data_IF_957436437301
#
_entry.id   IF_957436437301
#
_cell.length_a   1.000
_cell.length_b   1.000
_cell.length_c   1.000
_cell.angle_alpha   90.00
_cell.angle_beta   90.00
_cell.angle_gamma   90.00
#
_symmetry.space_group_name_H-M   'P 1'
#
loop_
_entity.id
_entity.type
_entity.pdbx_description
1 polymer ?
#
# COMPACT_ATOMS: atom_id res chain seq x y z
N UNK A 1 -10.06 -12.91 5.34
CA UNK A 1 -9.12 -11.93 5.72
C UNK A 1 -8.58 -11.33 4.55
N UNK A 2 -8.07 -10.03 3.82
CA UNK A 2 -8.18 -9.45 3.48
C UNK A 2 -6.95 -9.80 2.57
N UNK A 3 -6.61 -9.78 1.22
CA UNK A 3 -5.21 -10.61 0.03
C UNK A 3 -3.85 -10.34 0.60
N UNK A 4 -3.91 -8.81 0.91
CA UNK A 4 -2.47 -8.66 1.48
C UNK A 4 -1.75 -9.29 2.57
N UNK A 5 -3.17 -9.45 3.62
CA UNK A 5 -2.59 -10.23 5.00
C UNK A 5 -2.46 -12.19 4.34
N UNK A 6 -3.24 -12.24 3.49
CA UNK A 6 -2.97 -13.69 3.59
C UNK A 6 -1.76 -14.23 2.80
N UNK A 7 -1.22 -13.33 1.64
CA UNK A 7 0.04 -13.39 1.43
C UNK A 7 0.99 -12.73 2.54
N UNK A 8 1.30 -12.31 3.26
CA UNK A 8 1.95 -12.06 3.99
C UNK A 8 2.09 -12.79 4.90
N UNK A 9 0.90 -13.63 5.41
CA UNK A 9 1.18 -14.74 6.09
C UNK A 9 2.07 -16.03 5.73
N UNK A 10 1.43 -15.70 3.95
CA UNK A 10 2.35 -17.07 3.35
C UNK A 10 3.66 -16.75 3.15
N UNK A 11 4.37 -15.32 3.06
CA UNK A 11 5.68 -15.06 2.87
C UNK A 11 6.27 -15.50 4.28
N UNK A 12 6.03 -14.29 5.50
CA UNK A 12 6.17 -15.15 6.22
C UNK A 12 6.19 -16.76 7.31
N UNK A 13 5.95 -17.45 6.73
CA UNK A 13 5.70 -18.85 6.93
C UNK A 13 6.87 -19.62 5.45
N UNK A 14 6.66 -19.12 4.50
CA UNK A 14 7.44 -20.12 3.26
C UNK A 14 9.17 -19.58 3.60
N UNK A 15 9.03 -18.26 3.83
CA UNK A 15 10.32 -18.00 3.68
C UNK A 15 11.21 -17.60 5.10
N UNK A 16 10.52 -17.59 6.54
CA UNK A 16 10.96 -17.03 7.58
C UNK A 16 11.05 -18.34 8.44
N UNK A 17 9.97 -18.76 8.59
CA UNK A 17 9.56 -20.46 9.56
C UNK A 17 10.07 -21.34 8.99
N UNK A 18 9.02 -21.83 7.70
CA UNK A 18 9.44 -23.39 7.56
C UNK A 18 11.36 -23.75 7.28
N UNK A 19 11.59 -22.69 6.69
CA UNK A 19 12.90 -23.08 6.60
C UNK A 19 13.83 -23.61 8.16
N UNK A 20 13.56 -22.91 8.85
CA UNK A 20 14.35 -23.39 9.98
C UNK A 20 13.59 -24.00 11.29
N UNK A 21 12.46 -24.37 11.19
CA UNK A 21 11.10 -24.63 12.07
C UNK A 21 10.81 -25.79 11.58
N UNK A 22 10.33 -25.74 10.22
CA UNK A 22 9.30 -26.44 10.05
C UNK A 22 9.32 -27.97 9.80
N UNK A 23 10.46 -28.73 10.10
CA UNK A 23 10.77 -30.30 10.44
C UNK A 23 10.82 -30.20 11.16
N UNK A 24 10.30 -29.40 12.55
CA UNK A 24 10.73 -29.91 13.80
C UNK A 24 8.88 -29.93 14.58
N UNK A 25 8.39 -31.65 14.67
CA UNK A 25 7.37 -31.78 14.97
C UNK A 25 6.53 -30.73 16.11
N UNK A 26 5.04 -30.22 16.19
CA UNK A 26 4.65 -29.43 16.84
C UNK A 26 5.16 -29.36 18.61
N UNK A 27 5.17 -31.15 18.58
CA UNK A 27 5.24 -31.60 20.17
C UNK A 27 6.31 -31.38 20.97
N UNK A 28 7.37 -31.04 20.05
CA UNK A 28 9.25 -30.86 20.11
C UNK A 28 9.46 -29.33 20.29
N UNK A 29 8.54 -28.74 19.89
CA UNK A 29 8.94 -26.88 19.52
C UNK A 29 9.05 -26.08 20.93
N UNK A 30 10.15 -26.02 21.00
CA UNK A 30 10.71 -25.44 22.32
C UNK A 30 10.99 -23.92 22.18
N UNK A 31 10.85 -22.98 23.38
CA UNK A 31 11.29 -21.64 22.93
C UNK A 31 12.62 -21.57 22.59
N UNK A 32 13.34 -22.11 22.91
CA UNK A 32 14.48 -22.03 22.55
C UNK A 32 14.74 -21.93 21.26
N UNK A 33 14.65 -23.05 20.75
CA UNK A 33 14.79 -23.16 19.20
C UNK A 33 13.46 -22.05 18.59
N UNK A 34 12.59 -21.19 18.79
CA UNK A 34 11.75 -20.24 18.29
C UNK A 34 13.28 -18.63 18.54
N UNK A 35 13.19 -18.82 19.92
CA UNK A 35 14.13 -17.47 20.15
C UNK A 35 15.60 -17.45 19.05
N UNK A 36 16.30 -18.59 18.82
CA UNK A 36 16.99 -19.30 17.85
C UNK A 36 16.53 -18.55 16.27
N UNK A 37 15.66 -18.79 16.15
CA UNK A 37 14.90 -18.64 14.97
C UNK A 37 15.22 -16.74 14.75
N UNK A 38 14.82 -16.50 15.72
CA UNK A 38 14.77 -15.31 16.24
C UNK A 38 16.33 -14.44 15.79
N UNK A 39 17.17 -14.71 16.69
CA UNK A 39 18.37 -14.21 16.53
C UNK A 39 18.95 -14.29 15.01
N UNK A 40 18.92 -15.78 14.19
CA UNK A 40 19.30 -15.82 13.11
C UNK A 40 18.50 -14.61 12.50
N UNK A 41 17.36 -14.77 12.34
CA UNK A 41 16.46 -13.57 11.46
C UNK A 41 17.12 -11.94 11.38
N UNK A 42 17.91 -11.86 12.90
CA UNK A 42 18.55 -10.88 13.23
C UNK A 42 20.00 -10.42 12.77
N UNK A 43 20.44 -11.75 12.50
CA UNK A 43 22.36 -11.70 12.11
C UNK A 43 21.80 -11.65 10.75
N UNK A 44 21.32 -12.25 10.22
CA UNK A 44 21.31 -12.55 9.11
C UNK A 44 22.18 -13.79 8.49
N UNK A 45 22.00 -15.26 7.51
CA UNK A 45 22.39 -15.86 7.34
C UNK A 45 21.98 -16.87 6.00
N UNK A 46 22.96 -17.01 5.40
CA UNK A 46 23.18 -18.07 4.28
C UNK A 46 22.85 -16.78 3.31
N UNK A 47 23.66 -15.88 3.28
CA UNK A 47 23.83 -14.71 2.48
C UNK A 47 22.44 -14.22 2.23
N UNK A 48 21.49 -13.97 3.11
CA UNK A 48 20.41 -13.24 3.79
C UNK A 48 20.61 -12.18 4.46
N UNK A 49 20.33 -10.99 4.25
CA UNK A 49 20.25 -9.42 4.67
C UNK A 49 19.79 -9.46 6.08
N UNK A 50 20.05 -8.94 7.14
CA UNK A 50 19.36 -9.04 8.91
C UNK A 50 18.32 -8.37 8.49
N UNK A 51 17.58 -8.80 9.40
CA UNK A 51 15.76 -8.47 9.00
C UNK A 51 15.74 -7.42 10.54
N UNK A 52 14.38 -6.52 9.74
CA UNK A 52 14.39 -5.38 11.22
C UNK A 52 13.62 -6.02 12.45
N UNK A 53 13.92 -5.28 13.24
CA UNK A 53 13.38 -5.30 14.51
C UNK A 53 11.11 -5.43 14.56
N UNK A 54 10.96 -4.63 13.05
CA UNK A 54 10.09 -4.68 13.06
C UNK A 54 9.40 -5.77 12.06
N UNK A 55 10.45 -6.32 11.29
CA UNK A 55 9.82 -7.65 10.39
C UNK A 55 10.27 -9.20 11.40
N UNK A 56 10.74 -8.88 12.20
CA UNK A 56 10.85 -10.64 13.07
C UNK A 56 9.81 -10.30 14.01
N UNK A 57 9.09 -8.88 14.62
CA UNK A 57 7.87 -8.89 15.23
C UNK A 57 6.55 -9.27 14.42
N UNK A 58 6.57 -9.22 13.33
CA UNK A 58 5.66 -9.67 12.37
C UNK A 58 5.88 -11.22 11.89
N UNK A 59 7.00 -11.89 11.87
CA UNK A 59 7.12 -12.92 11.81
C UNK A 59 6.93 -14.08 12.96
N UNK A 60 6.99 -13.19 14.05
CA UNK A 60 6.41 -13.75 15.57
C UNK A 60 5.14 -13.76 15.76
N UNK A 61 4.28 -12.60 15.37
CA UNK A 61 2.80 -12.38 15.17
C UNK A 61 1.57 -13.36 14.45
N UNK A 62 2.91 -13.87 13.10
CA UNK A 62 2.17 -15.07 12.48
C UNK A 62 2.61 -16.59 13.22
N UNK A 63 3.42 -16.75 13.66
CA UNK A 63 4.08 -17.92 14.11
C UNK A 63 2.95 -18.01 15.58
N UNK A 64 2.96 -16.82 16.36
CA UNK A 64 2.26 -16.88 17.45
C UNK A 64 0.96 -17.26 17.48
N UNK A 65 0.01 -16.46 16.42
CA UNK A 65 -1.22 -16.79 16.09
C UNK A 65 -1.16 -17.95 15.91
N UNK A 66 -0.36 -19.05 14.82
CA UNK A 66 -0.61 -20.19 14.49
C UNK A 66 -0.42 -21.20 15.89
N UNK A 67 0.58 -20.82 16.47
CA UNK A 67 0.40 -22.10 17.81
C UNK A 67 -0.49 -21.64 18.58
N UNK A 68 -1.20 -20.32 19.00
CA UNK A 68 -2.36 -20.17 20.19
C UNK A 68 -3.59 -20.88 19.47
N UNK A 69 -3.49 -21.29 18.03
CA UNK A 69 -4.35 -22.58 17.23
C UNK A 69 -4.22 -23.45 17.13
N UNK A 70 -2.76 -23.78 17.26
CA UNK A 70 -2.75 -25.28 17.75
C UNK A 70 -2.85 -25.68 19.39
N UNK A 71 -2.82 -24.66 20.46
CA UNK A 71 -3.43 -24.57 21.94
C UNK A 71 -4.44 -24.70 21.61
N UNK A 72 -6.00 -24.11 21.17
CA UNK A 72 -6.79 -23.92 21.04
C UNK A 72 -7.59 -25.42 20.33
N UNK A 73 -6.64 -25.65 19.59
CA UNK A 73 -7.32 -27.16 18.56
C UNK A 73 -6.65 -28.24 19.56
N UNK A 74 -5.89 -28.18 21.00
CA UNK A 74 -5.36 -29.15 22.27
C UNK A 74 -4.33 -30.04 21.41
N UNK A 75 -3.55 -29.35 20.78
CA UNK A 75 -2.35 -29.90 19.95
C UNK A 75 -1.53 -29.96 20.51
N UNK A 76 -1.01 -28.91 21.38
CA UNK A 76 0.04 -28.21 22.72
C UNK A 76 -0.66 -27.79 23.90
N UNK A 77 0.07 -27.76 24.53
CA UNK A 77 -0.29 -27.40 25.94
C UNK A 77 -0.62 -25.56 26.14
N UNK A 78 0.44 -25.16 25.45
CA UNK A 78 0.95 -23.76 25.41
C UNK A 78 2.11 -23.23 24.10
N UNK A 79 1.44 -22.12 24.18
CA UNK A 79 2.32 -21.42 23.01
C UNK A 79 3.57 -21.02 23.67
N UNK A 80 5.01 -21.66 22.91
CA UNK A 80 6.00 -21.47 23.52
C UNK A 80 6.68 -20.43 22.81
N UNK A 81 5.69 -19.54 21.81
CA UNK A 81 6.42 -18.09 21.76
C UNK A 81 6.15 -17.04 22.36
N UNK A 82 5.47 -17.30 23.52
CA UNK A 82 5.01 -16.60 24.40
C UNK A 82 6.27 -15.92 25.02
N UNK A 83 7.24 -17.35 25.35
CA UNK A 83 8.01 -17.41 26.18
C UNK A 83 9.56 -16.86 26.03
N UNK A 84 9.73 -16.23 24.40
CA UNK A 84 10.79 -15.93 23.59
C UNK A 84 10.81 -13.67 23.68
N UNK A 85 11.98 -13.67 23.85
CA UNK A 85 12.50 -12.40 23.68
C UNK A 85 12.88 -11.89 22.24
N UNK A 86 11.71 -10.33 22.07
CA UNK A 86 11.50 -9.90 20.75
C UNK A 86 12.80 -8.58 20.79
N UNK A 87 12.86 -8.41 19.57
CA UNK A 87 14.12 -8.02 19.46
C UNK A 87 13.37 -6.25 19.48
N UNK A 88 14.28 -5.07 20.35
CA UNK A 88 13.28 -3.85 20.71
C UNK A 88 13.28 -2.91 19.51
N UNK A 89 11.87 -2.84 19.22
CA UNK A 89 11.72 -1.79 18.18
C UNK A 89 12.30 -0.48 18.49
N UNK A 90 12.86 0.19 17.88
CA UNK A 90 13.13 2.02 17.46
C UNK A 90 11.86 2.41 17.11
N UNK A 91 11.85 3.34 18.08
CA UNK A 91 10.75 4.95 17.42
C UNK A 91 11.64 5.77 17.07
N UNK A 92 11.13 5.38 15.48
CA UNK A 92 11.88 6.88 14.53
C UNK A 92 10.83 8.23 14.97
N UNK A 93 11.07 8.64 15.77
CA UNK A 93 10.29 10.24 15.17
C UNK A 93 9.54 10.22 13.80
N UNK A 94 8.73 10.60 13.55
CA UNK A 94 8.03 10.66 12.25
C UNK A 94 8.12 12.66 12.05
N UNK A 95 8.95 12.97 11.37
CA UNK A 95 9.38 14.08 10.23
C UNK A 95 8.12 14.14 10.07
N UNK A 96 7.36 15.57 10.25
CA UNK A 96 6.72 16.44 9.22
C UNK A 96 6.82 17.37 8.45
N UNK A 97 6.53 17.61 6.92
CA UNK A 97 6.66 17.87 6.27
C UNK A 97 6.58 19.74 6.86
N UNK A 98 7.93 20.47 6.65
CA UNK A 98 7.31 21.74 7.38
C UNK A 98 7.10 22.24 5.87
N UNK A 99 6.21 24.11 5.97
CA UNK A 99 5.60 24.86 5.17
C UNK A 99 6.93 24.95 3.88
N UNK A 100 8.01 25.28 4.44
CA UNK A 100 8.58 25.69 3.52
C UNK A 100 8.99 24.51 2.80
N UNK A 101 9.12 22.94 3.29
CA UNK A 101 9.71 22.31 2.22
C UNK A 101 8.05 21.50 1.23
N UNK A 102 6.91 22.46 1.81
CA UNK A 102 5.87 22.14 1.43
C UNK A 102 5.98 22.95 -0.07
N UNK A 103 6.35 24.28 0.54
CA UNK A 103 6.26 25.15 -0.87
C UNK A 103 7.25 24.30 -2.01
N UNK A 104 8.81 24.14 -1.68
CA UNK A 104 9.51 23.65 -2.33
C UNK A 104 8.80 22.61 -3.02
N UNK A 105 8.27 21.83 -2.70
CA UNK A 105 7.68 20.02 -3.29
C UNK A 105 7.03 20.56 -3.84
N UNK A 106 6.07 21.79 -4.01
CA UNK A 106 4.76 22.72 -4.86
C UNK A 106 5.73 22.93 -6.26
N UNK A 107 6.44 23.44 -5.90
CA UNK A 107 7.62 24.03 -6.94
C UNK A 107 7.72 22.83 -8.16
N UNK A 108 8.96 22.19 -7.34
CA UNK A 108 9.48 20.79 -7.80
C UNK A 108 8.41 19.79 -9.27
N UNK A 109 7.13 19.84 -7.90
CA UNK A 109 5.97 18.84 -8.56
C UNK A 109 5.53 19.38 -10.19
N UNK A 110 5.59 20.30 -10.57
CA UNK A 110 4.45 21.19 -11.40
C UNK A 110 5.72 20.82 -12.95
N UNK A 111 6.58 20.47 -12.51
CA UNK A 111 7.96 19.35 -14.32
C UNK A 111 7.55 18.44 -13.86
N UNK A 112 6.98 17.96 -12.96
CA UNK A 112 6.63 16.14 -12.87
C UNK A 112 5.57 15.84 -13.88
N UNK A 113 5.30 14.75 -14.44
CA UNK A 113 4.62 14.41 -15.14
C UNK A 113 3.20 13.37 -14.29
N UNK A 114 3.79 13.39 -13.02
CA UNK A 114 2.40 13.11 -12.74
C UNK A 114 2.29 13.45 -11.06
N UNK A 115 2.75 15.18 -11.80
CA UNK A 115 1.93 16.23 -10.70
C UNK A 115 1.26 16.40 -10.04
N UNK A 116 -0.10 16.02 -11.11
CA UNK A 116 -1.68 16.02 -10.24
C UNK A 116 -2.07 15.29 -9.53
N UNK A 117 -1.38 14.10 -9.28
CA UNK A 117 -1.93 12.85 -8.60
C UNK A 117 -0.36 13.37 -6.88
N UNK A 118 0.13 13.61 -7.41
CA UNK A 118 1.15 13.99 -6.05
C UNK A 118 0.66 15.31 -5.24
N UNK A 119 0.32 16.32 -6.39
CA UNK A 119 -0.38 17.28 -5.35
C UNK A 119 -1.95 16.97 -4.45
N UNK A 120 -2.65 15.97 -5.27
CA UNK A 120 -3.60 15.50 -5.02
C UNK A 120 -3.53 14.67 -3.43
N UNK A 121 -2.26 13.68 -3.45
CA UNK A 121 -2.36 13.17 -2.19
C UNK A 121 -1.63 14.28 -1.38
N UNK A 122 -0.95 15.04 -1.36
CA UNK A 122 -0.17 16.22 -0.89
C UNK A 122 -1.41 16.67 0.18
N UNK A 123 -2.19 17.38 -0.67
CA UNK A 123 -3.72 18.69 -0.08
C UNK A 123 -4.34 17.83 0.30
N UNK A 124 -4.70 16.67 -0.21
CA UNK A 124 -5.95 15.81 0.28
C UNK A 124 -5.90 15.01 1.49
N UNK A 125 -4.53 14.13 1.38
CA UNK A 125 -4.23 13.47 2.67
C UNK A 125 -4.73 11.98 2.62
N UNK A 126 -5.15 12.00 1.44
CA UNK A 126 -5.66 10.71 1.15
C UNK A 126 -4.58 9.43 0.59
N UNK A 127 -5.18 8.43 0.96
CA UNK A 127 -3.38 7.15 1.04
C UNK A 127 -3.81 6.82 -1.03
N UNK A 128 -2.26 6.71 -1.18
CA UNK A 128 -2.06 6.56 -2.31
C UNK A 128 -2.38 5.63 -3.31
N UNK A 129 -3.03 4.34 -2.44
CA UNK A 129 -4.06 3.20 -3.09
C UNK A 129 -5.23 4.29 -3.51
N UNK A 130 -6.03 4.80 -2.66
CA UNK A 130 -7.20 5.52 -2.86
C UNK A 130 -6.91 6.48 -4.15
N UNK A 131 -5.81 7.43 -3.95
CA UNK A 131 -5.52 8.10 -4.78
C UNK A 131 -5.73 7.62 -6.63
N UNK A 132 -4.93 7.04 -7.13
CA UNK A 132 -4.53 5.87 -7.37
C UNK A 132 -5.89 5.47 -8.41
N UNK A 133 -6.97 5.26 -7.12
CA UNK A 133 -8.49 4.44 -7.50
C UNK A 133 -9.25 5.17 -8.05
N UNK A 134 -9.06 6.92 -7.38
CA UNK A 134 -9.80 7.54 -7.28
C UNK A 134 -10.72 7.56 -9.05
N UNK A 135 -11.74 7.95 -9.27
CA UNK A 135 -13.02 7.41 -10.40
C UNK A 135 -13.64 9.02 -10.70
N UNK A 136 -13.93 9.74 -11.56
CA UNK A 136 -14.90 10.80 -12.05
C UNK A 136 -16.16 10.74 -11.24
N UNK A 137 -16.67 9.83 -10.78
CA UNK A 137 -17.82 9.91 -10.05
C UNK A 137 -18.16 9.90 -8.93
N UNK A 138 -16.28 9.90 -8.16
CA UNK A 138 -16.60 10.54 -6.73
C UNK A 138 -16.41 11.87 -6.50
N UNK A 139 -16.25 12.71 -7.57
CA UNK A 139 -16.16 13.60 -7.86
C UNK A 139 -17.57 14.53 -8.03
N UNK A 140 -17.87 15.75 -6.79
CA UNK A 140 -19.32 16.12 -7.21
C UNK A 140 -18.41 17.85 -7.55
N UNK A 141 -18.88 18.46 -8.19
CA UNK A 141 -17.79 19.77 -8.70
C UNK A 141 -18.93 20.53 -8.00
N UNK A 142 -20.06 20.54 -8.39
CA UNK A 142 -21.29 21.73 -7.67
C UNK A 142 -21.07 21.71 -6.30
N UNK A 143 -20.87 20.78 -5.33
CA UNK A 143 -21.18 20.58 -4.04
C UNK A 143 -19.75 21.15 -3.66
N UNK A 144 -18.47 20.88 -4.77
CA UNK A 144 -17.07 20.89 -3.79
C UNK A 144 -16.39 20.02 -3.07
N UNK A 145 -17.26 18.28 -3.22
CA UNK A 145 -16.76 17.69 -2.42
C UNK A 145 -16.22 16.53 -3.37
N UNK A 146 -15.35 15.71 -2.73
CA UNK A 146 -14.53 14.19 -3.09
C UNK A 146 -15.30 13.21 -1.98
N UNK A 147 -15.59 12.00 -2.44
CA UNK A 147 -16.65 10.99 -1.48
C UNK A 147 -15.24 9.92 -1.94
N UNK A 148 -14.88 9.29 -1.10
CA UNK A 148 -13.75 8.10 -0.77
C UNK A 148 -14.21 7.22 -0.51
N UNK A 149 -14.76 6.24 -1.21
CA UNK A 149 -15.17 5.05 -1.03
C UNK A 149 -14.57 3.75 -0.82
N UNK A 150 -13.20 3.79 -2.20
CA UNK A 150 -12.91 2.49 -2.34
C UNK A 150 -11.21 2.54 -2.84
N UNK A 151 -10.73 1.59 -3.27
CA UNK A 151 -8.96 1.93 -3.56
C UNK A 151 -8.62 1.09 -4.60
N UNK A 152 -7.54 1.18 -5.38
CA UNK A 152 -7.21 0.31 -6.44
C UNK A 152 -5.69 -0.95 -5.81
N UNK A 153 -6.05 -1.82 -5.58
CA UNK A 153 -5.05 -2.91 -5.05
C UNK A 153 -4.36 -3.49 -6.23
N UNK A 154 -3.26 -3.67 -5.95
CA UNK A 154 -2.30 -4.62 -6.86
C UNK A 154 -2.81 -6.36 -6.16
N UNK A 155 -3.20 -7.67 -7.46
CA UNK A 155 -3.21 -8.34 -7.41
C UNK A 155 -2.47 -9.05 -8.28
N UNK A 156 -1.69 -10.65 -8.20
CA UNK A 156 -1.13 -11.33 -9.06
C UNK A 156 -1.68 -11.25 -10.67
N UNK A 157 -1.06 -11.57 -11.51
CA UNK A 157 -1.56 -11.87 -12.88
C UNK A 157 -2.34 -12.68 -13.01
N UNK A 158 -2.56 -13.43 -12.22
CA UNK A 158 -3.43 -14.63 -12.71
C UNK A 158 -5.08 -14.31 -11.56
N UNK A 159 -4.73 -13.67 -11.20
CA UNK A 159 -5.69 -12.16 -10.49
C UNK A 159 -6.26 -11.34 -11.02
N UNK A 160 -5.99 -10.53 -12.17
CA UNK A 160 -6.51 -9.39 -13.02
C UNK A 160 -5.61 -7.91 -12.79
N UNK A 161 -4.42 -8.34 -11.93
CA UNK A 161 -3.63 -7.73 -12.12
C UNK A 161 -4.02 -6.38 -11.18
N UNK A 162 -4.73 -5.98 -11.30
CA UNK A 162 -5.50 -4.82 -10.51
C UNK A 162 -6.95 -4.91 -10.36
N UNK A 163 -7.57 -4.67 -8.57
CA UNK A 163 -8.32 -4.30 -8.59
C UNK A 163 -9.07 -3.41 -7.89
N UNK A 164 -10.30 -3.27 -7.89
CA UNK A 164 -11.24 -2.48 -6.96
C UNK A 164 -11.26 -3.27 -5.34
N UNK A 165 -11.19 -2.29 -4.36
CA UNK A 165 -11.53 -3.43 -3.18
C UNK A 165 -11.79 -2.02 -2.10
N UNK A 166 -12.57 -2.67 -1.06
CA UNK A 166 -13.10 -1.59 -0.21
C UNK A 166 -11.96 -0.73 0.32
N UNK A 167 -12.15 0.06 1.56
CA UNK A 167 -10.97 0.89 2.70
C UNK A 167 -10.75 -0.22 3.48
N UNK A 168 -9.38 0.20 3.71
CA UNK A 168 -8.49 -0.67 4.36
C UNK A 168 -9.58 -0.90 5.94
N UNK A 169 -10.14 -0.19 6.67
CA UNK A 169 -11.20 0.15 7.53
C UNK A 169 -12.58 0.43 7.19
N UNK A 170 -12.63 -0.15 5.94
CA UNK A 170 -14.60 -0.73 5.63
C UNK A 170 -15.39 1.30 5.80
N UNK A 171 -14.38 2.20 5.98
CA UNK A 171 -15.09 3.30 6.28
C UNK A 171 -14.56 4.41 5.12
N UNK A 172 -16.25 4.71 4.45
CA UNK A 172 -15.94 5.54 3.20
C UNK A 172 -15.70 6.76 3.93
N UNK A 173 -15.43 8.10 3.56
CA UNK A 173 -15.50 9.26 4.09
C UNK A 173 -15.78 10.37 2.69
N UNK A 174 -16.49 11.90 3.15
CA UNK A 174 -16.62 12.55 2.38
C UNK A 174 -15.24 13.74 2.38
N UNK A 175 -14.86 13.98 1.41
CA UNK A 175 -14.03 15.28 1.73
C UNK A 175 -14.18 16.72 1.14
N UNK A 176 -13.82 17.82 2.05
CA UNK A 176 -14.36 18.97 0.98
C UNK A 176 -12.97 19.69 1.03
N UNK A 177 -12.50 19.24 0.04
CA UNK A 177 -10.70 19.75 -0.47
C UNK A 177 -10.59 21.38 -0.55
N UNK A 178 -9.89 22.27 -0.50
CA UNK A 178 -9.77 23.60 -0.75
C UNK A 178 -10.40 23.63 -2.53
N UNK A 179 -10.47 24.55 -2.51
CA UNK A 179 -11.23 25.81 -3.98
C UNK A 179 -9.88 25.54 -5.07
N UNK A 180 -8.50 25.38 -4.70
CA UNK A 180 -7.83 25.41 -5.49
C UNK A 180 -7.51 24.13 -6.30
N UNK A 181 -7.96 22.82 -5.35
CA UNK A 181 -7.47 21.47 -5.63
C UNK A 181 -8.60 20.94 -6.58
N UNK A 182 -9.84 21.55 -6.06
CA UNK A 182 -11.15 21.45 -7.35
C UNK A 182 -10.65 21.70 -8.46
N UNK A 183 -10.10 23.08 -8.56
CA UNK A 183 -9.40 23.62 -9.97
C UNK A 183 -9.03 22.76 -10.75
N UNK A 184 -7.93 22.14 -10.19
CA UNK A 184 -7.30 21.27 -10.46
C UNK A 184 -7.53 19.85 -11.08
N UNK A 185 -8.56 19.28 -10.68
CA UNK A 185 -9.26 18.13 -10.82
C UNK A 185 -10.00 18.71 -11.54
N UNK A 186 -10.86 20.29 -12.44
CA UNK A 186 -11.15 20.65 -13.65
C UNK A 186 -9.98 20.66 -14.92
N UNK A 187 -9.22 20.97 -14.57
CA UNK A 187 -7.82 21.11 -15.65
C UNK A 187 -7.75 19.46 -15.63
N UNK A 188 -7.00 18.57 -14.72
CA UNK A 188 -7.44 17.24 -15.36
C UNK A 188 -7.81 16.47 -15.98
N UNK A 189 -9.27 16.83 -15.60
CA UNK A 189 -10.54 16.45 -16.70
C UNK A 189 -10.08 17.04 -18.03
N UNK A 190 -9.58 18.11 -18.27
CA UNK A 190 -9.71 18.78 -19.63
C UNK A 190 -7.99 18.09 -20.47
N UNK A 191 -6.94 18.13 -19.32
CA UNK A 191 -5.91 17.59 -19.62
C UNK A 191 -6.23 16.00 -20.40
N UNK A 192 -6.89 15.52 -19.77
CA UNK A 192 -7.33 14.07 -19.90
C UNK A 192 -8.46 13.95 -21.58
N UNK A 193 -9.08 14.79 -21.81
CA UNK A 193 -9.78 14.61 -23.01
C UNK A 193 -8.70 14.99 -24.09
N UNK A 194 -7.57 15.84 -23.95
CA UNK A 194 -6.74 16.13 -24.61
C UNK A 194 -5.73 15.06 -25.04
N UNK A 195 -5.12 13.94 -23.81
CA UNK A 195 -4.26 13.12 -23.79
C UNK A 195 -5.15 12.19 -24.47
N UNK A 196 -6.18 11.79 -24.73
CA UNK A 196 -7.25 10.99 -25.45
C UNK A 196 -6.82 11.33 -26.81
N UNK A 197 -6.82 12.63 -27.01
CA UNK A 197 -6.99 13.35 -28.58
C UNK A 197 -5.86 12.56 -29.24
N UNK A 198 -4.82 13.21 -28.47
CA UNK A 198 -3.20 13.04 -28.68
C UNK A 198 -3.10 11.24 -28.62
N UNK A 199 -3.76 10.71 -27.98
CA UNK A 199 -2.95 9.31 -28.33
C UNK A 199 -4.07 8.56 -29.20
N UNK A 200 -5.02 8.61 -29.94
CA UNK A 200 -5.97 8.35 -30.57
C UNK A 200 -6.08 6.95 -30.77
N UNK A 201 -5.94 5.92 -31.60
CA UNK A 201 -5.85 4.55 -31.30
C UNK A 201 -5.05 3.74 -29.86
N UNK A 202 -3.77 4.50 -29.55
CA UNK A 202 -3.19 4.11 -28.72
C UNK A 202 -4.13 4.40 -27.35
N UNK A 203 -4.60 4.91 -27.47
CA UNK A 203 -5.74 5.08 -25.86
C UNK A 203 -5.91 3.51 -25.63
N UNK A 204 -5.91 3.69 -24.12
CA UNK A 204 -6.47 2.27 -23.18
C UNK A 204 -7.59 2.91 -22.52
N UNK A 205 -7.44 4.12 -22.25
CA UNK A 205 -9.03 4.37 -21.02
C UNK A 205 -9.87 4.30 -22.00
N UNK A 206 -11.68 5.26 -21.45
CA UNK A 206 -12.68 5.44 -21.50
C UNK A 206 -12.84 5.40 -23.27
N UNK A 207 -14.16 4.81 -23.30
CA UNK A 207 -14.00 4.95 -25.38
C UNK A 207 -15.74 5.94 -25.47
N UNK A 208 -16.29 6.00 -24.41
CA UNK A 208 -17.74 7.05 -24.34
C UNK A 208 -17.70 7.60 -23.23
N UNK A 209 -18.50 9.22 -23.34
CA UNK A 209 -18.83 9.86 -21.99
C UNK A 209 -18.91 9.18 -21.06
N UNK A 210 -20.10 8.13 -20.62
CA UNK A 210 -20.23 7.22 -19.58
C UNK A 210 -19.80 6.28 -19.14
N UNK A 211 -18.40 5.83 -19.62
CA UNK A 211 -17.32 5.11 -19.00
C UNK A 211 -16.87 5.95 -18.82
N UNK A 212 -16.46 7.70 -19.06
CA UNK A 212 -15.43 8.15 -18.71
C UNK A 212 -16.12 8.67 -17.00
N UNK A 213 -17.31 9.04 -16.95
CA UNK A 213 -17.68 9.22 -15.64
C UNK A 213 -17.35 7.82 -14.37
N UNK A 214 -17.24 7.00 -14.88
CA UNK A 214 -16.18 6.01 -13.79
C UNK A 214 -15.17 5.62 -13.80
N UNK A 215 -14.65 6.38 -14.60
CA UNK A 215 -12.88 5.69 -15.53
C UNK A 215 -12.27 6.67 -14.10
N UNK A 216 -10.48 6.09 -13.97
CA UNK A 216 -9.68 7.09 -13.35
C UNK A 216 -9.24 8.44 -13.38
N UNK A 217 -9.24 9.01 -12.50
CA UNK A 217 -8.86 10.69 -12.25
C UNK A 217 -7.67 10.85 -12.83
N UNK A 218 -6.50 10.02 -12.40
CA UNK A 218 -4.91 10.21 -12.69
C UNK A 218 -4.63 8.45 -13.77
N UNK A 219 -4.44 9.22 -14.64
CA UNK A 219 -3.75 7.84 -15.72
C UNK A 219 -2.78 8.49 -16.68
N UNK A 220 -2.09 7.40 -16.81
CA UNK A 220 -1.10 7.60 -17.78
C UNK A 220 -1.32 8.27 -19.32
N UNK A 221 -0.54 9.19 -19.73
CA UNK A 221 -0.68 9.27 -21.43
C UNK A 221 -1.93 8.76 -22.14
N UNK A 222 -1.80 7.21 -21.92
CA UNK A 222 -2.80 6.24 -22.73
C UNK A 222 -3.67 6.22 -22.10
N UNK A 223 -4.14 6.55 -21.27
CA UNK A 223 -5.52 6.34 -20.04
C UNK A 223 -5.34 5.07 -19.72
N UNK A 224 -4.05 4.29 -18.67
CA UNK A 224 -4.09 3.38 -18.20
C UNK A 224 -3.88 4.02 -16.62
N UNK A 225 -4.49 3.32 -15.52
CA UNK A 225 -4.56 3.72 -14.14
C UNK A 225 -2.74 3.71 -13.68
N UNK A 226 -2.52 4.53 -13.08
CA UNK A 226 -0.90 4.64 -12.28
C UNK A 226 -0.25 3.59 -11.63
N UNK A 227 0.67 2.97 -11.81
CA UNK A 227 0.98 1.73 -10.70
C UNK A 227 1.85 2.72 -9.46
N UNK A 228 1.59 2.11 -8.29
CA UNK A 228 1.80 2.59 -7.22
C UNK A 228 3.32 2.90 -6.88
N UNK A 229 3.96 1.68 -7.53
CA UNK A 229 6.00 1.76 -7.51
C UNK A 229 6.47 3.02 -8.08
N UNK A 230 5.41 3.23 -9.39
CA UNK A 230 6.24 4.78 -10.32
C UNK A 230 5.34 5.83 -9.33
N UNK A 231 4.39 6.16 -8.77
CA UNK A 231 4.17 7.27 -8.17
C UNK A 231 5.25 7.42 -7.38
N UNK A 232 5.24 6.51 -6.20
CA UNK A 232 6.80 6.67 -5.28
C UNK A 232 8.04 6.85 -5.56
N UNK A 233 7.98 6.60 -6.85
CA UNK A 233 9.35 6.84 -7.49
C UNK A 233 9.62 8.42 -7.68
N UNK A 234 8.27 8.58 -8.22
CA UNK A 234 8.35 9.99 -8.65
C UNK A 234 8.49 11.23 -7.79
N UNK A 235 7.54 10.54 -6.58
CA UNK A 235 7.70 11.62 -5.06
C UNK A 235 9.18 11.08 -4.46
N UNK A 236 10.15 10.20 -4.61
CA UNK A 236 11.31 10.21 -4.33
C UNK A 236 12.31 11.11 -4.99
N UNK A 237 12.08 11.55 -6.21
CA UNK A 237 12.83 12.66 -7.39
C UNK A 237 12.66 13.33 -6.58
N UNK A 238 11.71 14.06 -6.44
CA UNK A 238 11.56 15.47 -5.94
C UNK A 238 11.55 15.67 -4.46
N UNK A 239 11.41 14.36 -3.89
CA UNK A 239 11.70 15.07 -1.98
C UNK A 239 13.04 14.52 -2.04
N UNK A 240 14.27 14.36 -2.97
CA UNK A 240 15.82 14.13 -2.81
C UNK A 240 16.09 15.84 -2.73
#
# INVERSE_FOLDING_TARGET
>A
KKYGTIRNYKNACRYHIIPYIGQCRLSDLKPHMIQTLYNRLQRGEDDKPPLSPKTIRNVHGVLSKALNQAVWNEMIRSNPAQLTTLPRKEQKEIETLSDKQIQQFSVLVEQDSYRAILKFILFSGVRESEAIGLTWDCIDFDRGTIRIYHQLLKRTKKAGGYTFAPLKNDKERLLTPPPMLMNMLKNQKKEQVQQRMKAGLAWRGWRSAEEQKTWFVFTTEFGNHYCPQTVYAHFKKIAK
#
